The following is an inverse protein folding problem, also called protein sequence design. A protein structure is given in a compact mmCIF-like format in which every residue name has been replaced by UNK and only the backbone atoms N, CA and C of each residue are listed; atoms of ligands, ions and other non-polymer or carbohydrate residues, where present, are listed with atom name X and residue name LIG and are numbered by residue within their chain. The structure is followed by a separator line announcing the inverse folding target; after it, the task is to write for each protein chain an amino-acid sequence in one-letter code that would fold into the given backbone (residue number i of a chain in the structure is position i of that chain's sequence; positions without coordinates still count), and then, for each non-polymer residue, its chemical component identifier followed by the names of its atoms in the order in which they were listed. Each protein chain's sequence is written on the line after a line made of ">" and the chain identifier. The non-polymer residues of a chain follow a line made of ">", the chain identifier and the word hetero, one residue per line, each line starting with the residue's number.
data_IF_680885255755
#
_entry.id   IF_680885255755
#
_cell.length_a   1.000
_cell.length_b   1.000
_cell.length_c   1.000
_cell.angle_alpha   90.00
_cell.angle_beta   90.00
_cell.angle_gamma   90.00
#
_symmetry.space_group_name_H-M   'P 1'
#
loop_
_entity.id
_entity.type
_entity.pdbx_description
1 polymer ?
#
# COMPACT_ATOMS: atom_id res chain seq x y z
N UNK A 1 -32.64 4.55 0.62
CA UNK A 1 -31.25 5.42 1.56
C UNK A 1 -30.30 4.89 0.91
N UNK A 2 -29.71 5.12 0.31
CA UNK A 2 -28.08 4.81 -0.87
C UNK A 2 -27.11 4.97 0.16
N UNK A 3 -26.63 3.95 0.49
CA UNK A 3 -25.38 3.80 1.38
C UNK A 3 -24.13 4.04 -0.06
N UNK A 4 -23.81 4.93 0.08
CA UNK A 4 -22.71 5.38 -1.29
C UNK A 4 -21.10 4.51 -0.61
N UNK A 5 -21.17 3.27 -1.22
CA UNK A 5 -19.92 2.45 -1.17
C UNK A 5 -18.88 3.47 -1.61
N UNK A 6 -17.68 3.20 -1.10
CA UNK A 6 -16.49 4.45 -1.78
C UNK A 6 -16.83 3.13 -2.99
N UNK A 7 -16.54 3.75 -4.22
CA UNK A 7 -15.95 3.21 -5.69
C UNK A 7 -14.73 2.81 -5.86
N UNK A 8 -13.94 3.35 -4.38
CA UNK A 8 -12.42 2.74 -4.94
C UNK A 8 -12.21 2.49 -3.59
N UNK A 9 -11.06 1.58 -2.97
CA UNK A 9 -10.49 0.88 -1.75
C UNK A 9 -10.23 2.24 -1.15
N UNK A 10 -9.36 2.31 -0.07
CA UNK A 10 -8.61 3.25 0.87
C UNK A 10 -7.17 2.75 0.10
N UNK A 11 -6.25 4.19 -0.48
CA UNK A 11 -5.11 4.24 -1.11
C UNK A 11 -4.37 3.76 0.28
N UNK A 12 -3.70 2.75 0.73
CA UNK A 12 -3.00 2.30 2.11
C UNK A 12 -1.65 1.46 1.80
N UNK A 13 -0.71 1.11 2.30
CA UNK A 13 0.37 0.24 2.57
C UNK A 13 0.56 0.12 3.76
N UNK A 14 1.59 -1.17 4.29
CA UNK A 14 1.96 -1.56 5.65
C UNK A 14 3.01 -2.51 5.54
N UNK A 15 3.43 -2.63 6.42
CA UNK A 15 4.65 -3.57 7.15
C UNK A 15 5.66 -3.53 8.13
N UNK A 16 6.50 -4.14 8.71
CA UNK A 16 6.40 -4.33 10.38
C UNK A 16 7.24 -2.91 10.86
N UNK A 17 7.42 -2.25 9.80
CA UNK A 17 7.96 -1.13 10.79
C UNK A 17 6.70 0.07 10.84
N UNK A 18 5.37 0.07 10.00
CA UNK A 18 4.26 1.04 10.15
C UNK A 18 3.18 0.73 9.22
N UNK A 19 2.11 1.50 9.41
CA UNK A 19 1.13 1.65 8.44
C UNK A 19 1.09 3.26 7.56
N UNK A 20 0.67 2.95 5.99
CA UNK A 20 0.67 4.47 5.71
C UNK A 20 -0.52 4.52 4.98
N UNK A 21 -1.43 5.40 5.01
CA UNK A 21 -2.71 5.83 4.19
C UNK A 21 -3.06 6.90 3.79
N UNK A 22 -3.91 7.21 2.77
CA UNK A 22 -4.77 8.23 2.27
C UNK A 22 -6.03 8.87 3.08
N UNK A 23 -5.45 9.65 4.29
CA UNK A 23 -6.37 10.67 5.02
C UNK A 23 -7.39 11.58 4.16
N UNK A 24 -8.56 11.52 4.70
CA UNK A 24 -9.40 12.97 3.79
C UNK A 24 -9.13 13.77 5.45
N UNK A 25 -9.39 14.85 5.25
CA UNK A 25 -9.26 16.08 6.42
C UNK A 25 -10.84 16.37 6.49
N UNK A 26 -10.71 16.36 7.43
CA UNK A 26 -11.79 17.72 8.45
C UNK A 26 -12.34 18.92 7.83
N UNK A 27 -13.38 19.56 6.92
CA UNK A 27 -12.94 20.87 6.81
C UNK A 27 -13.33 21.57 7.45
N UNK A 28 -13.52 20.95 8.77
CA UNK A 28 -14.05 21.68 9.99
C UNK A 28 -12.75 22.50 10.85
N UNK A 29 -11.58 21.34 10.71
CA UNK A 29 -10.41 21.41 10.97
C UNK A 29 -9.07 21.49 10.41
N UNK A 30 -9.39 22.21 9.09
CA UNK A 30 -8.32 22.60 8.39
C UNK A 30 -8.00 24.17 8.78
N UNK A 31 -6.61 24.06 8.96
CA UNK A 31 -6.06 25.52 9.43
C UNK A 31 -6.33 26.51 7.99
N UNK A 32 -6.53 27.76 8.18
CA UNK A 32 -7.06 28.99 7.57
C UNK A 32 -6.38 28.82 6.21
N UNK A 33 -4.61 28.58 6.08
CA UNK A 33 -4.10 28.46 5.11
C UNK A 33 -4.46 27.12 4.49
N UNK A 34 -4.21 25.88 4.72
CA UNK A 34 -4.63 24.49 4.22
C UNK A 34 -6.04 24.92 3.65
N UNK A 35 -7.19 25.94 3.96
CA UNK A 35 -8.66 25.79 3.48
C UNK A 35 -8.40 26.87 2.51
N UNK A 36 -7.80 27.80 2.62
CA UNK A 36 -7.02 28.78 1.23
C UNK A 36 -6.56 28.15 0.04
N UNK A 37 -5.59 26.82 0.63
CA UNK A 37 -5.40 26.34 -0.52
C UNK A 37 -6.25 24.76 -1.22
N UNK A 38 -7.08 24.67 -0.73
CA UNK A 38 -8.00 23.33 -0.79
C UNK A 38 -7.17 22.07 -0.53
N UNK A 39 -6.05 22.27 0.07
CA UNK A 39 -5.40 20.77 0.57
C UNK A 39 -6.58 19.91 1.52
N UNK A 40 -7.08 19.28 0.82
CA UNK A 40 -8.20 18.38 1.11
C UNK A 40 -7.63 16.75 1.59
N UNK A 41 -6.45 16.40 1.05
CA UNK A 41 -5.73 14.87 1.39
C UNK A 41 -4.42 15.36 2.08
N UNK A 42 -4.13 13.67 3.06
CA UNK A 42 -3.16 13.83 3.56
C UNK A 42 -2.32 12.28 3.12
N UNK A 43 -0.92 12.04 2.83
CA UNK A 43 -0.44 10.61 3.24
C UNK A 43 -0.72 11.11 4.73
N UNK A 44 -1.15 9.69 5.76
CA UNK A 44 -0.78 9.76 6.46
C UNK A 44 0.11 8.38 7.14
N UNK A 45 1.05 8.75 8.63
CA UNK A 45 1.10 7.13 9.28
C UNK A 45 0.73 6.99 10.78
N UNK A 46 0.24 6.18 10.85
CA UNK A 46 0.02 5.74 12.28
C UNK A 46 1.29 5.81 13.10
N UNK A 47 1.23 6.53 14.13
CA UNK A 47 2.28 6.69 15.20
C UNK A 47 2.47 5.76 16.32
N UNK A 48 1.23 5.52 16.42
CA UNK A 48 1.07 4.89 17.94
C UNK A 48 -0.19 4.21 17.81
N UNK A 49 -0.75 3.19 18.74
CA UNK A 49 -2.54 2.96 18.84
C UNK A 49 -3.20 3.42 18.76
N UNK A 50 -3.32 4.77 18.69
CA UNK A 50 -4.32 5.73 19.20
C UNK A 50 -4.35 6.98 18.25
N UNK A 51 -2.95 7.17 17.89
CA UNK A 51 -2.56 8.38 16.63
C UNK A 51 -1.67 8.33 15.95
N UNK A 52 -1.97 9.36 14.65
CA UNK A 52 -1.53 9.24 13.41
C UNK A 52 -1.21 10.93 13.13
N UNK A 53 0.30 11.03 12.49
CA UNK A 53 0.41 12.30 11.81
C UNK A 53 0.62 12.27 10.48
N UNK A 54 0.04 13.40 10.20
CA UNK A 54 0.16 13.62 8.69
C UNK A 54 1.50 14.18 8.55
N UNK A 55 1.96 13.52 6.96
CA UNK A 55 3.02 14.03 6.24
C UNK A 55 3.34 14.47 5.27
N UNK A 56 1.97 14.40 4.56
CA UNK A 56 2.37 15.27 3.47
C UNK A 56 0.72 15.65 2.25
N UNK A 57 0.58 17.11 2.39
CA UNK A 57 -0.88 17.56 2.39
C UNK A 57 -1.35 17.62 0.65
N UNK A 58 -2.17 17.34 0.27
CA UNK A 58 -2.77 17.13 -1.37
C UNK A 58 -3.98 17.52 -1.71
N UNK A 59 -3.98 18.49 -2.70
CA UNK A 59 -5.10 18.93 -3.12
C UNK A 59 -6.12 17.93 -3.62
N UNK A 60 -5.66 17.00 -4.07
CA UNK A 60 -5.83 15.64 -5.09
C UNK A 60 -5.67 13.97 -4.08
N UNK A 61 -6.53 13.24 -4.11
CA UNK A 61 -6.26 11.82 -2.92
C UNK A 61 -5.31 11.19 -3.99
N UNK A 62 -4.17 10.72 -3.47
CA UNK A 62 -3.53 9.74 -3.92
C UNK A 62 -4.55 8.53 -4.61
N UNK A 63 -3.66 7.83 -5.07
CA UNK A 63 -4.86 6.77 -5.88
C UNK A 63 -4.33 5.29 -5.58
N UNK A 64 -2.85 5.20 -4.73
CA UNK A 64 -2.52 3.94 -4.77
C UNK A 64 -1.01 4.14 -4.12
N UNK A 65 -0.79 3.78 -2.49
CA UNK A 65 1.08 3.53 -2.08
C UNK A 65 1.19 2.78 -2.15
N UNK A 66 2.67 2.47 -1.84
CA UNK A 66 3.77 1.03 -1.71
C UNK A 66 4.89 1.78 -1.40
N UNK A 67 5.50 0.60 -0.75
CA UNK A 67 6.62 0.69 -0.26
C UNK A 67 7.83 0.52 -1.08
N UNK A 68 8.74 0.63 -1.35
CA UNK A 68 9.74 0.63 -2.57
C UNK A 68 11.51 1.03 -1.95
N UNK A 69 12.49 0.42 -1.81
CA UNK A 69 13.35 0.40 -1.01
C UNK A 69 13.48 1.73 0.11
N UNK A 70 12.80 1.15 0.83
CA UNK A 70 11.97 1.79 2.19
C UNK A 70 11.93 3.27 2.19
N UNK A 71 11.28 3.52 0.72
CA UNK A 71 10.60 4.80 0.83
C UNK A 71 9.40 4.73 0.37
N UNK A 72 8.17 5.71 0.94
CA UNK A 72 7.16 5.54 0.53
C UNK A 72 6.66 6.23 -0.69
N UNK A 73 6.26 5.17 -1.69
CA UNK A 73 5.77 5.90 -3.39
C UNK A 73 4.70 5.94 -3.15
N UNK A 74 3.87 7.01 -4.16
CA UNK A 74 2.53 6.98 -4.50
C UNK A 74 2.27 7.29 -5.90
N UNK A 75 0.89 6.85 -6.29
CA UNK A 75 0.21 7.93 -7.49
C UNK A 75 -0.78 8.73 -7.84
N UNK A 76 -0.85 9.80 -8.43
CA UNK A 76 -1.26 10.75 -8.66
C UNK A 76 -1.90 10.09 -9.75
N UNK A 77 -3.49 10.00 -10.18
CA UNK A 77 -3.53 9.91 -11.74
C UNK A 77 -4.77 10.89 -12.06
N UNK A 78 -4.52 11.15 -13.11
CA UNK A 78 -5.45 12.38 -14.12
C UNK A 78 -5.78 12.03 -15.32
N UNK A 79 -4.98 12.34 -16.73
CA UNK A 79 -4.93 12.15 -17.90
C UNK A 79 -3.46 10.92 -18.29
N UNK A 80 -2.53 11.28 -16.80
CA UNK A 80 -1.88 10.65 -16.83
C UNK A 80 -1.48 9.82 -15.54
N UNK A 81 -0.18 9.10 -15.09
CA UNK A 81 -0.21 8.11 -14.31
C UNK A 81 0.74 9.11 -13.79
N UNK A 82 1.12 9.93 -12.39
CA UNK A 82 2.26 10.78 -12.17
C UNK A 82 2.73 9.61 -11.32
N UNK A 83 4.01 9.43 -11.26
CA UNK A 83 4.72 8.20 -9.74
C UNK A 83 5.42 9.28 -9.27
N UNK A 84 5.50 9.66 -7.88
CA UNK A 84 6.14 10.57 -7.00
C UNK A 84 6.76 9.53 -5.62
N UNK A 85 7.89 9.55 -5.24
CA UNK A 85 8.54 9.37 -4.43
C UNK A 85 8.66 10.81 -3.13
N UNK A 86 8.29 10.12 -1.49
CA UNK A 86 8.14 10.94 -0.58
C UNK A 86 9.63 10.78 -0.41
N UNK A 87 10.30 12.03 -0.05
CA UNK A 87 11.64 12.42 0.36
C UNK A 87 11.60 13.11 1.37
N UNK A 88 13.13 13.22 1.79
CA UNK A 88 13.19 14.43 3.00
C UNK A 88 14.32 15.26 2.44
N UNK A 89 13.49 16.50 2.98
CA UNK A 89 14.34 17.98 2.48
C UNK A 89 15.68 17.83 3.21
N UNK A 90 16.79 17.75 3.34
CA UNK A 90 17.79 18.35 4.40
C UNK A 90 17.02 19.20 5.57
N UNK A 91 16.34 20.09 5.44
CA UNK A 91 15.48 20.49 6.99
C UNK A 91 14.97 19.27 7.80
N UNK A 92 14.72 18.48 7.21
CA UNK A 92 14.02 16.67 7.63
C UNK A 92 12.62 17.51 7.38
N UNK A 93 12.29 17.76 6.86
CA UNK A 93 10.88 17.84 6.19
C UNK A 93 10.36 17.13 5.19
N UNK A 94 9.67 16.07 5.33
CA UNK A 94 8.95 14.77 4.03
C UNK A 94 8.65 16.25 2.48
N UNK A 95 8.75 15.66 1.59
CA UNK A 95 8.33 16.20 0.29
C UNK A 95 7.96 15.02 -0.64
N UNK A 96 7.12 15.57 -1.50
CA UNK A 96 6.74 14.41 -2.99
C UNK A 96 7.88 15.41 -3.93
N UNK A 97 8.52 14.15 -4.25
CA UNK A 97 9.26 14.14 -5.60
C UNK A 97 8.71 13.37 -6.75
N UNK A 98 8.29 14.45 -7.98
CA UNK A 98 7.81 13.81 -9.18
C UNK A 98 8.84 12.92 -9.91
N UNK A 99 8.73 11.66 -9.76
CA UNK A 99 9.86 10.88 -10.32
C UNK A 99 9.57 10.33 -12.06
N UNK A 100 8.59 10.07 -12.47
CA UNK A 100 7.95 9.98 -13.69
C UNK A 100 6.38 9.89 -14.08
N UNK A 101 6.40 10.45 -15.45
CA UNK A 101 5.52 10.64 -16.13
C UNK A 101 4.84 8.85 -17.05
N UNK A 102 3.88 8.32 -17.17
CA UNK A 102 3.51 7.93 -17.95
C UNK A 102 1.95 8.10 -18.87
N UNK A 103 2.27 8.29 -19.86
CA UNK A 103 0.46 8.82 -20.28
C UNK A 103 0.08 7.48 -20.62
N UNK A 104 -1.31 7.22 -20.12
CA UNK A 104 -2.35 6.46 -20.26
C UNK A 104 -3.76 6.81 -20.05
N UNK A 105 -4.65 6.55 -20.54
CA UNK A 105 -6.16 6.58 -20.61
C UNK A 105 -7.04 5.40 -19.61
N UNK A 106 -5.90 4.48 -19.32
CA UNK A 106 -6.50 3.38 -18.23
C UNK A 106 -6.08 3.79 -16.74
N UNK A 107 -7.24 3.37 -16.12
CA UNK A 107 -7.57 3.05 -14.78
C UNK A 107 -6.41 2.55 -13.75
N UNK A 108 -5.15 3.10 -13.14
CA UNK A 108 -4.41 2.16 -12.25
C UNK A 108 -5.67 1.81 -11.03
N UNK A 109 -5.24 0.11 -11.08
CA UNK A 109 -5.87 -0.87 -10.29
C UNK A 109 -4.64 -1.56 -9.13
N UNK A 110 -3.71 -1.03 -9.04
CA UNK A 110 -2.26 -1.21 -8.07
C UNK A 110 -0.92 -0.98 -8.48
N UNK A 111 -0.24 -0.60 -7.71
CA UNK A 111 1.02 -0.15 -7.67
C UNK A 111 1.96 -1.04 -6.29
N UNK A 112 3.20 -1.76 -6.83
CA UNK A 112 3.55 -3.21 -6.44
C UNK A 112 4.90 -2.76 -6.49
N UNK A 113 6.01 -2.44 -5.56
CA UNK A 113 7.33 -3.26 -5.45
C UNK A 113 7.53 -4.72 -6.16
N UNK A 114 8.34 -4.81 -7.46
CA UNK A 114 8.82 -5.98 -7.81
C UNK A 114 9.94 -6.25 -8.17
N UNK A 115 10.75 -6.75 -7.48
CA UNK A 115 12.13 -6.57 -7.47
C UNK A 115 13.04 -5.20 -7.65
N UNK A 116 13.50 -4.99 -8.41
CA UNK A 116 14.19 -3.62 -8.65
C UNK A 116 13.52 -2.56 -9.59
N UNK A 117 12.20 -2.84 -9.57
CA UNK A 117 11.10 -2.23 -10.24
C UNK A 117 9.87 -2.06 -9.45
N UNK A 118 9.67 -0.56 -9.78
CA UNK A 118 8.20 -0.37 -9.42
C UNK A 118 6.93 -0.87 -10.76
N UNK A 119 6.16 -1.74 -10.08
CA UNK A 119 5.41 -2.17 -11.05
C UNK A 119 3.62 -1.89 -10.78
N UNK A 120 3.38 -1.45 -11.90
CA UNK A 120 2.00 -0.68 -12.39
C UNK A 120 1.19 -1.06 -13.35
N UNK A 121 0.07 -1.68 -12.24
CA UNK A 121 -1.43 -2.53 -13.27
C UNK A 121 -2.40 -0.89 -13.73
N UNK A 122 -2.62 -1.18 -14.95
CA UNK A 122 -3.63 -0.25 -15.53
C UNK A 122 -4.53 -1.11 -16.23
N UNK A 123 -6.16 -0.62 -15.85
CA UNK A 123 -6.60 -1.10 -17.14
C UNK A 123 -8.09 -1.65 -16.38
N UNK A 124 -9.05 -2.93 -16.53
CA UNK A 124 -10.19 -3.15 -16.63
C UNK A 124 -10.99 -3.62 -16.90
N UNK A 125 -10.67 -4.11 -18.85
CA UNK A 125 -11.33 -4.75 -19.70
C UNK A 125 -10.28 -5.74 -19.93
N UNK A 126 -9.03 -5.45 -20.04
CA UNK A 126 -7.72 -6.34 -19.96
C UNK A 126 -6.73 -5.57 -18.21
N UNK A 127 -5.66 -6.93 -18.33
CA UNK A 127 -4.47 -6.07 -17.64
C UNK A 127 -3.48 -5.69 -18.34
N UNK A 128 -3.04 -4.56 -18.06
CA UNK A 128 -1.65 -4.55 -18.83
C UNK A 128 -0.81 -4.08 -17.06
N UNK A 129 0.14 -4.44 -17.41
CA UNK A 129 1.39 -4.20 -16.62
C UNK A 129 2.35 -3.13 -17.00
N UNK A 130 2.77 -2.09 -16.36
CA UNK A 130 4.14 -1.33 -16.48
C UNK A 130 4.94 -1.34 -15.84
N UNK A 131 6.30 -1.57 -15.79
CA UNK A 131 7.24 -1.59 -14.66
C UNK A 131 8.16 -0.01 -14.94
N UNK A 132 8.47 0.06 -13.73
CA UNK A 132 9.41 1.30 -13.96
C UNK A 132 10.92 1.05 -13.15
N UNK A 133 11.92 1.30 -14.01
CA UNK A 133 13.16 1.00 -13.35
C UNK A 133 14.24 1.68 -12.55
N UNK A 134 13.22 3.25 -12.55
CA UNK A 134 14.07 4.89 -12.21
C UNK A 134 14.45 5.51 -13.11
N UNK A 135 14.28 4.88 -14.22
CA UNK A 135 14.80 6.20 -15.56
C UNK A 135 13.38 5.41 -16.42
N UNK A 136 13.33 3.90 -16.79
CA UNK A 136 12.27 3.64 -18.14
C UNK A 136 11.16 3.20 -18.09
N UNK A 137 10.60 3.35 -18.38
CA UNK A 137 9.09 2.97 -18.66
C UNK A 137 8.92 1.53 -19.57
N UNK A 138 9.36 0.24 -19.22
CA UNK A 138 8.59 -1.15 -20.28
C UNK A 138 7.03 -1.44 -19.77
N UNK A 139 6.83 -2.08 -20.68
CA UNK A 139 4.95 -2.83 -20.83
C UNK A 139 5.42 -4.30 -20.81
N UNK A 140 4.87 -5.02 -19.82
CA UNK A 140 4.90 -6.40 -20.12
C UNK A 140 3.53 -6.69 -20.99
N UNK A 141 3.93 -7.85 -21.53
CA UNK A 141 2.57 -8.53 -22.52
C UNK A 141 1.82 -8.36 -21.67
N UNK A 142 0.43 -8.25 -22.75
CA UNK A 142 -0.93 -7.79 -21.64
C UNK A 142 -1.96 -9.01 -21.74
N UNK A 143 -2.14 -9.54 -20.49
CA UNK A 143 -3.23 -10.22 -20.30
C UNK A 143 -5.01 -9.91 -20.58
N UNK A 144 -5.46 -10.74 -21.51
CA UNK A 144 -6.48 -10.31 -21.99
C UNK A 144 -7.94 -10.88 -20.66
N UNK A 145 -7.84 -10.22 -19.68
CA UNK A 145 -8.33 -10.64 -18.48
C UNK A 145 -9.06 -9.67 -18.06
N UNK A 146 -10.43 -9.92 -17.78
CA UNK A 146 -11.33 -8.45 -16.98
C UNK A 146 -10.61 -8.20 -15.56
N UNK A 147 -10.94 -7.46 -14.69
CA UNK A 147 -10.73 -7.08 -13.41
C UNK A 147 -9.86 -7.49 -12.45
N UNK A 148 -8.84 -8.20 -13.34
CA UNK A 148 -7.57 -8.78 -13.01
C UNK A 148 -6.83 -7.61 -11.84
N UNK A 149 -5.88 -8.80 -10.23
CA UNK A 149 -5.38 -7.71 -9.32
C UNK A 149 -4.10 -8.29 -9.56
N UNK A 150 -3.16 -7.96 -9.47
CA UNK A 150 -2.05 -8.42 -9.31
C UNK A 150 -1.19 -8.44 -7.79
N UNK A 151 -0.53 -9.34 -7.48
CA UNK A 151 0.60 -9.07 -6.43
C UNK A 151 1.81 -9.72 -6.58
N UNK A 152 3.17 -8.97 -5.81
CA UNK A 152 4.16 -10.01 -6.29
C UNK A 152 4.51 -10.98 -4.93
N UNK A 153 4.66 -11.76 -5.21
CA UNK A 153 4.62 -13.09 -4.04
C UNK A 153 5.91 -13.87 -4.34
N UNK A 154 7.31 -13.74 -3.62
CA UNK A 154 8.67 -14.59 -4.09
C UNK A 154 8.78 -14.39 -5.31
N UNK A 155 8.65 -12.89 -5.56
CA UNK A 155 9.47 -12.24 -6.82
C UNK A 155 9.05 -12.58 -7.91
N UNK A 156 7.58 -13.45 -8.20
CA UNK A 156 6.85 -13.74 -9.29
C UNK A 156 5.43 -12.81 -9.43
N UNK A 157 5.48 -11.95 -10.51
CA UNK A 157 3.98 -11.22 -10.17
C UNK A 157 3.08 -12.47 -10.74
N UNK A 158 2.04 -11.99 -10.12
CA UNK A 158 0.67 -12.69 -10.11
C UNK A 158 -0.33 -11.91 -10.37
N UNK A 159 -1.17 -12.50 -11.05
CA UNK A 159 -2.69 -12.18 -11.46
C UNK A 159 -3.69 -12.64 -11.03
N UNK A 160 -4.93 -12.69 -10.43
CA UNK A 160 -6.15 -12.50 -9.66
C UNK A 160 -6.97 -12.47 -10.70
N UNK A 161 -8.09 -13.07 -11.24
CA UNK A 161 -8.94 -12.95 -12.43
C UNK A 161 -10.32 -13.47 -11.28
N UNK A 162 -10.94 -12.38 -11.10
CA UNK A 162 -12.35 -12.77 -10.00
C UNK A 162 -13.04 -13.41 -11.01
N UNK A 163 -14.20 -14.57 -10.02
CA UNK A 163 -14.71 -15.48 -10.86
C UNK A 163 -16.24 -15.56 -9.95
N UNK A 164 -17.18 -16.25 -9.84
CA UNK A 164 -18.56 -16.69 -9.46
C UNK A 164 -18.21 -17.42 -8.07
N UNK A 165 -16.75 -18.21 -8.12
CA UNK A 165 -16.52 -19.35 -7.46
C UNK A 165 -15.12 -19.07 -6.89
N UNK A 166 -14.63 -17.87 -6.80
CA UNK A 166 -13.13 -17.43 -6.16
C UNK A 166 -12.29 -16.61 -7.73
N UNK A 167 -11.30 -17.22 -7.79
CA UNK A 167 -10.39 -16.49 -8.49
C UNK A 167 -9.13 -17.39 -9.58
N UNK A 168 -9.44 -17.00 -11.05
CA UNK A 168 -8.09 -18.21 -11.72
C UNK A 168 -6.37 -17.19 -11.00
N UNK A 169 -5.94 -17.75 -11.32
CA UNK A 169 -4.57 -17.25 -11.03
C UNK A 169 -3.73 -17.11 -12.40
N UNK A 170 -2.82 -16.56 -12.98
CA UNK A 170 -1.79 -16.71 -13.62
C UNK A 170 -0.52 -15.91 -13.33
N UNK A 171 0.12 -16.63 -13.41
CA UNK A 171 1.78 -15.84 -13.05
C UNK A 171 2.23 -15.93 -14.24
N UNK A 172 2.96 -14.30 -14.06
CA UNK A 172 4.16 -13.98 -15.48
C UNK A 172 5.55 -14.53 -15.27
N UNK A 173 5.89 -15.35 -16.30
CA UNK A 173 7.55 -16.00 -16.22
C UNK A 173 7.41 -15.80 -17.85
N UNK A 174 8.77 -15.85 -18.18
CA UNK A 174 9.16 -15.96 -19.54
C UNK A 174 8.83 -15.60 -20.88
N UNK A 175 8.67 -14.17 -19.82
CA UNK A 175 8.25 -12.81 -21.11
C UNK A 175 6.06 -13.58 -21.43
N UNK A 176 5.68 -13.91 -20.79
CA UNK A 176 3.90 -14.37 -20.74
C UNK A 176 3.89 -14.80 -19.78
N UNK A 177 2.27 -15.09 -19.67
CA UNK A 177 1.29 -15.03 -18.80
C UNK A 177 1.33 -16.83 -18.79
N UNK A 178 1.42 -17.42 -17.72
CA UNK A 178 1.06 -18.63 -17.85
C UNK A 178 -0.12 -19.24 -16.41
N UNK A 179 -1.20 -19.86 -16.97
CA UNK A 179 -2.30 -20.32 -15.84
C UNK A 179 -2.24 -21.30 -14.89
N UNK A 180 -2.16 -20.77 -13.40
CA UNK A 180 -2.12 -21.72 -12.20
C UNK A 180 -3.20 -22.43 -11.36
N UNK A 181 -4.48 -22.09 -12.32
CA UNK A 181 -5.63 -23.07 -12.04
C UNK A 181 -6.74 -22.03 -11.00
N UNK A 182 -7.76 -22.77 -10.62
CA UNK A 182 -8.61 -21.58 -10.06
C UNK A 182 -8.34 -21.47 -8.43
N UNK A 183 -8.56 -20.67 -7.74
CA UNK A 183 -8.41 -20.71 -6.06
C UNK A 183 -9.72 -20.59 -5.59
N UNK A 184 -10.62 -21.49 -4.92
CA UNK A 184 -11.88 -21.61 -4.82
C UNK A 184 -12.12 -20.52 -3.30
N UNK A 185 -12.87 -19.51 -3.20
CA UNK A 185 -13.04 -18.47 -2.27
C UNK A 185 -15.06 -17.97 -2.64
N UNK A 186 -15.32 -17.56 -1.24
CA UNK A 186 -16.27 -17.06 -0.96
C UNK A 186 -16.15 -15.30 -1.49
N UNK A 187 -17.29 -14.60 -1.86
CA UNK A 187 -17.15 -13.28 -1.85
C UNK A 187 -16.36 -12.50 -2.85
N UNK A 188 -16.58 -11.55 -2.87
CA UNK A 188 -16.08 -10.85 -4.29
C UNK A 188 -14.78 -10.55 -4.20
N UNK A 189 -13.49 -10.49 -4.59
CA UNK A 189 -11.98 -10.12 -4.29
C UNK A 189 -11.87 -8.33 -4.51
N UNK A 190 -11.44 -8.17 -3.50
CA UNK A 190 -11.23 -6.87 -3.13
C UNK A 190 -9.67 -6.41 -3.80
N UNK A 191 -9.01 -6.86 -2.63
CA UNK A 191 -7.47 -6.82 -2.54
C UNK A 191 -6.84 -8.55 -1.95
N UNK A 192 -5.33 -8.02 -2.59
CA UNK A 192 -4.62 -9.32 -2.06
C UNK A 192 -3.12 -8.47 -1.39
N UNK A 193 -2.69 -8.82 -0.14
CA UNK A 193 -1.74 -8.74 0.55
C UNK A 193 -0.91 -9.66 0.99
N UNK A 194 0.33 -9.56 1.50
CA UNK A 194 1.08 -10.14 1.94
C UNK A 194 1.70 -10.01 3.43
N UNK A 195 1.57 -11.58 3.97
CA UNK A 195 1.80 -11.09 5.47
C UNK A 195 2.75 -12.79 6.22
N UNK A 196 3.50 -12.61 6.14
CA UNK A 196 4.72 -13.59 6.85
C UNK A 196 4.59 -14.76 5.70
N UNK A 197 5.31 -14.67 4.76
CA UNK A 197 5.07 -15.16 3.35
C UNK A 197 3.57 -16.27 2.98
N UNK A 198 2.69 -15.33 3.36
CA UNK A 198 1.50 -15.80 3.55
C UNK A 198 0.57 -14.63 2.26
N UNK A 199 -0.41 -15.31 1.16
CA UNK A 199 -0.51 -14.36 0.20
C UNK A 199 -2.20 -14.55 0.82
N UNK A 200 -2.47 -13.48 1.22
CA UNK A 200 -4.16 -13.68 1.69
C UNK A 200 -4.85 -12.25 0.55
N UNK A 201 -6.02 -13.48 0.14
CA UNK A 201 -7.47 -12.46 -0.55
C UNK A 201 -7.97 -12.14 0.99
N UNK A 202 -8.39 -10.43 0.43
CA UNK A 202 -9.24 -9.87 1.22
C UNK A 202 -10.83 -9.72 0.25
N UNK A 203 -11.99 -10.37 0.75
CA UNK A 203 -12.96 -10.42 -0.10
C UNK A 203 -13.84 -9.56 0.47
N UNK A 204 -15.40 -9.56 -0.51
CA UNK A 204 -16.36 -8.48 0.15
C UNK A 204 -17.41 -9.31 0.21
N UNK A 205 -18.80 -9.98 0.99
CA UNK A 205 -19.50 -10.50 1.35
C UNK A 205 -20.89 -9.90 2.04
N UNK A 206 -22.03 -9.97 1.26
CA UNK A 206 -23.23 -9.51 2.02
C UNK A 206 -22.89 -8.09 2.97
N UNK A 207 -22.17 -7.80 3.11
CA UNK A 207 -21.78 -6.11 4.16
C UNK A 207 -20.67 -6.40 5.15
N UNK A 208 -20.02 -7.81 5.20
CA UNK A 208 -19.04 -7.66 5.67
C UNK A 208 -17.64 -8.70 4.88
N UNK A 209 -16.43 -8.35 5.22
CA UNK A 209 -15.33 -8.40 4.54
C UNK A 209 -14.77 -9.99 5.12
N UNK A 210 -14.23 -10.64 4.26
CA UNK A 210 -13.64 -12.00 4.58
C UNK A 210 -11.69 -11.73 3.92
N UNK A 211 -10.92 -12.66 5.15
CA UNK A 211 -9.36 -12.44 4.75
C UNK A 211 -9.34 -13.97 4.85
N UNK A 212 -8.89 -14.50 3.42
CA UNK A 212 -8.65 -16.03 3.50
C UNK A 212 -7.35 -15.85 3.61
N UNK A 213 -6.30 -17.01 3.65
CA UNK A 213 -4.94 -17.46 3.89
C UNK A 213 -4.72 -18.72 2.97
N UNK A 214 -4.06 -17.87 1.32
CA UNK A 214 -3.87 -18.94 0.27
C UNK A 214 -2.66 -19.82 0.83
N UNK A 215 -2.85 -21.15 1.42
CA UNK A 215 -1.41 -21.99 1.12
C UNK A 215 -1.93 -23.34 0.29
N UNK A 216 -0.93 -23.36 -0.99
CA UNK A 216 -0.75 -24.09 -1.84
C UNK A 216 -2.02 -23.42 -3.00
N UNK A 217 -3.23 -24.65 -3.17
CA UNK A 217 -4.11 -24.61 -3.66
C UNK A 217 -5.44 -23.96 -2.81
N UNK A 218 -5.52 -23.83 -1.69
CA UNK A 218 -6.20 -24.30 -0.83
C UNK A 218 -6.42 -22.48 -0.08
N UNK A 219 -7.93 -22.18 -0.31
CA UNK A 219 -7.73 -21.05 0.79
C UNK A 219 -8.25 -21.18 1.94
N UNK A 220 -7.72 -20.56 3.01
CA UNK A 220 -8.66 -21.22 4.37
C UNK A 220 -8.97 -19.75 5.15
N UNK A 221 -9.99 -19.90 5.51
CA UNK A 221 -10.82 -18.00 5.98
C UNK A 221 -9.91 -17.89 7.63
N UNK A 222 -9.59 -17.20 7.57
CA UNK A 222 -8.45 -16.72 8.58
C UNK A 222 -9.47 -15.58 9.72
N UNK A 223 -9.72 -14.43 9.18
CA UNK A 223 -10.58 -13.31 9.55
C UNK A 223 -12.30 -12.90 8.74
N UNK A 224 -12.82 -12.60 9.39
CA UNK A 224 -14.14 -12.12 9.15
C UNK A 224 -14.35 -10.72 10.29
N UNK A 225 -14.85 -9.44 9.51
CA UNK A 225 -14.50 -8.50 9.81
C UNK A 225 -16.02 -7.36 9.34
N UNK A 226 -16.77 -6.34 9.69
CA UNK A 226 -17.88 -5.47 9.26
C UNK A 226 -17.31 -4.86 8.79
N UNK A 227 -17.89 -4.01 7.23
CA UNK A 227 -17.26 -3.02 6.23
C UNK A 227 -17.33 -1.73 7.37
N UNK A 228 -16.70 -1.20 7.30
CA UNK A 228 -16.87 0.12 7.95
C UNK A 228 -17.32 0.70 7.05
N UNK A 229 -17.78 2.30 7.27
CA UNK A 229 -18.38 3.47 6.87
C UNK A 229 -16.85 3.97 6.00
N UNK A 230 -17.39 4.46 4.88
CA UNK A 230 -15.70 5.26 4.29
C UNK A 230 -15.07 4.35 3.16
N UNK A 231 -14.03 5.39 3.15
CA UNK A 231 -12.94 4.47 2.11
C UNK A 231 -11.78 3.42 3.21
N UNK A 232 -12.23 2.31 2.85
CA UNK A 232 -10.98 1.38 3.71
C UNK A 232 -10.31 0.43 2.82
N UNK A 233 -9.41 -0.67 3.64
CA UNK A 233 -8.35 -1.46 3.19
C UNK A 233 -8.13 -2.10 4.42
N UNK A 234 -7.73 -3.43 3.97
CA UNK A 234 -6.62 -3.97 5.01
C UNK A 234 -5.39 -4.24 4.61
N UNK A 235 -4.51 -4.16 5.43
CA UNK A 235 -3.12 -3.85 5.45
C UNK A 235 -2.06 -4.66 6.08
N UNK A 236 -0.62 -5.47 5.44
CA UNK A 236 -0.05 -6.27 7.03
C UNK A 236 0.39 -4.47 8.00
N UNK A 237 0.22 -5.33 9.00
CA UNK A 237 0.62 -4.65 10.18
C UNK A 237 1.96 -5.41 11.36
N UNK A 238 2.81 -4.89 12.04
CA UNK A 238 3.93 -4.97 12.82
C UNK A 238 3.08 -6.39 13.83
N UNK A 239 1.77 -6.31 14.25
CA UNK A 239 1.21 -7.20 14.86
C UNK A 239 -0.14 -8.24 14.33
N UNK A 240 0.11 -8.17 13.05
CA UNK A 240 -0.65 -8.97 12.08
C UNK A 240 -1.33 -8.17 10.79
N UNK A 241 -3.06 -7.97 11.19
CA UNK A 241 -3.34 -7.12 9.75
C UNK A 241 -3.81 -5.87 10.39
N UNK A 242 -4.27 -5.00 9.98
CA UNK A 242 -4.78 -3.53 10.21
C UNK A 242 -5.88 -3.46 9.30
N UNK A 243 -7.48 -3.59 9.45
CA UNK A 243 -8.21 -2.59 8.73
C UNK A 243 -8.34 -0.78 9.64
N UNK A 244 -7.81 -0.36 8.03
CA UNK A 244 -8.08 1.29 8.08
C UNK A 244 -9.11 1.30 7.42
N UNK A 245 -10.15 2.86 8.75
CA UNK A 245 -11.20 3.31 7.29
C UNK A 245 -11.04 4.58 7.43
N UNK A 246 -11.72 5.68 6.27
CA UNK A 246 -11.12 7.03 6.39
C UNK A 246 -12.96 7.04 5.35
N UNK A 247 -13.07 8.21 6.56
CA UNK A 247 -14.39 8.10 6.16
C UNK A 247 -14.20 9.73 5.51
N UNK A 248 -15.84 10.48 4.93
CA UNK A 248 -14.98 12.24 4.31
C UNK A 248 -15.36 12.78 5.03
N UNK A 249 -15.35 13.11 6.84
CA UNK A 249 -15.15 13.88 7.36
C UNK A 249 -13.84 13.46 8.18
N UNK A 250 -12.94 13.00 7.43
CA UNK A 250 -11.80 13.05 8.23
C UNK A 250 -11.56 11.89 9.21
N UNK A 251 -12.38 11.09 9.85
CA UNK A 251 -12.31 10.53 10.99
C UNK A 251 -11.64 9.29 10.22
N UNK A 252 -11.07 9.05 10.98
CA UNK A 252 -9.82 7.68 10.66
C UNK A 252 -10.06 6.40 11.81
N UNK A 253 -10.19 5.03 11.44
CA UNK A 253 -10.15 4.15 12.35
C UNK A 253 -9.78 2.90 11.94
N UNK A 254 -9.46 2.00 12.95
CA UNK A 254 -8.40 1.18 12.50
C UNK A 254 -8.90 -0.15 13.47
N UNK A 255 -8.66 -1.27 13.01
CA UNK A 255 -9.17 -2.66 14.08
C UNK A 255 -8.55 -3.22 13.52
N UNK A 256 -7.93 -3.73 14.55
CA UNK A 256 -6.39 -4.79 13.90
C UNK A 256 -6.89 -5.70 14.62
N UNK A 257 -6.14 -6.73 13.36
CA UNK A 257 -6.61 -8.61 13.69
C UNK A 257 -5.15 -8.76 14.08
N UNK A 258 -4.99 -9.69 14.61
CA UNK A 258 -3.64 -10.71 15.46
C UNK A 258 -3.47 -11.44 14.34
N UNK A 259 -2.37 -11.84 14.01
CA UNK A 259 -1.55 -12.72 12.63
C UNK A 259 -0.90 -14.16 13.84
N UNK A 260 -1.48 -15.12 13.15
CA UNK A 260 -2.47 -15.54 12.06
C UNK A 260 -3.94 -15.61 13.14
N UNK A 261 -4.10 -15.67 14.10
CA UNK A 261 -5.71 -15.82 15.07
C UNK A 261 -6.87 -15.19 14.52
N UNK A 262 -6.58 -14.12 13.64
CA UNK A 262 -8.29 -13.55 12.96
C UNK A 262 -8.47 -12.52 14.12
N UNK A 263 -8.11 -13.00 15.60
CA UNK A 263 -8.88 -11.87 16.65
C UNK A 263 -8.64 -10.44 16.22
N UNK A 264 -10.19 -9.66 16.63
CA UNK A 264 -9.92 -8.33 16.39
C UNK A 264 -9.70 -7.61 17.51
N UNK A 265 -9.52 -6.60 17.53
CA UNK A 265 -9.50 -5.59 18.88
C UNK A 265 -10.89 -5.01 18.79
N UNK A 266 -11.13 -3.57 19.52
CA UNK A 266 -12.57 -2.93 19.37
C UNK A 266 -11.52 -1.84 18.58
N UNK A 267 -12.60 -1.52 17.24
CA UNK A 267 -12.41 -0.20 16.57
C UNK A 267 -11.79 0.65 17.69
N UNK A 268 -10.89 1.59 16.79
CA UNK A 268 -10.34 2.74 17.28
C UNK A 268 -10.78 3.80 16.62
N UNK A 269 -10.47 4.80 17.27
CA UNK A 269 -10.50 6.40 16.45
C UNK A 269 -9.27 6.72 16.40
N UNK A 270 -8.48 6.82 15.35
CA UNK A 270 -7.19 7.44 15.76
C UNK A 270 -7.16 8.82 15.76
N UNK A 271 -6.41 9.93 16.52
CA UNK A 271 -6.53 11.27 16.63
C UNK A 271 -5.09 11.81 16.11
N UNK A 272 -5.32 12.85 15.24
CA UNK A 272 -4.09 13.02 14.56
C UNK A 272 -3.40 14.19 15.30
N UNK A 273 -2.31 13.58 15.64
CA UNK A 273 -0.95 14.41 16.18
C UNK A 273 -1.07 16.02 15.89
N UNK A 274 -0.74 16.43 16.99
CA UNK A 274 -0.48 18.38 16.77
C UNK A 274 0.60 18.52 16.21
N UNK A 275 0.71 19.57 15.02
CA UNK A 275 1.90 19.86 14.00
C UNK A 275 3.10 20.11 15.17
N UNK A 276 2.88 20.17 16.36
CA UNK A 276 4.47 20.63 16.69
C UNK A 276 4.97 19.09 17.99
N UNK A 277 4.23 17.86 17.49
CA UNK A 277 4.76 16.93 18.35
C UNK A 277 6.12 16.55 17.44
N UNK A 278 7.06 17.17 18.52
CA UNK A 278 9.08 16.80 17.95
C UNK A 278 9.54 15.56 17.51
N UNK A 279 8.42 14.09 17.93
CA UNK A 279 8.70 12.86 18.36
C UNK A 279 8.90 12.60 17.23
N UNK A 280 7.86 12.28 16.02
CA UNK A 280 7.86 11.32 14.69
C UNK A 280 8.54 12.03 13.80
N UNK A 281 8.90 13.09 13.14
CA UNK A 281 9.49 13.54 11.95
C UNK A 281 11.07 13.34 12.29
N UNK A 282 11.05 13.01 13.95
CA UNK A 282 12.73 12.95 14.55
C UNK A 282 13.38 11.26 14.08
N UNK A 283 12.38 10.30 14.15
CA UNK A 283 12.25 9.10 13.86
C UNK A 283 12.15 9.03 12.40
N UNK A 284 11.59 9.40 11.30
CA UNK A 284 11.83 9.13 10.65
C UNK A 284 13.07 9.45 9.55
N UNK A 285 13.61 10.95 10.28
CA UNK A 285 14.58 10.99 9.98
C UNK A 285 15.66 10.12 9.85
N UNK A 286 15.92 9.61 10.99
CA UNK A 286 16.84 8.58 12.09
C UNK A 286 16.86 7.11 10.83
N UNK A 287 15.96 6.80 10.10
CA UNK A 287 16.40 5.50 9.12
C UNK A 287 17.11 5.93 8.26
N UNK A 288 17.12 6.93 7.89
CA UNK A 288 18.48 7.36 6.61
C UNK A 288 20.27 6.99 7.40
N UNK A 289 20.04 7.64 8.26
CA UNK A 289 21.88 7.66 8.77
C UNK A 289 22.10 6.28 9.35
N UNK A 290 21.79 5.09 10.03
CA UNK A 290 21.89 4.16 10.67
C UNK A 290 22.43 3.09 9.73
N UNK A 291 21.92 3.22 7.96
CA UNK A 291 22.68 1.83 7.06
C UNK A 291 23.96 2.54 6.76
N UNK A 292 24.00 4.18 6.75
CA UNK A 292 25.68 4.60 6.68
C UNK A 292 26.40 3.99 7.21
N UNK A 293 26.14 3.86 8.95
CA UNK A 293 27.12 4.25 9.74
C UNK A 293 27.23 2.35 9.98
N UNK A 294 26.45 1.61 9.50
CA UNK A 294 26.46 0.08 9.78
C UNK A 294 27.19 -0.36 8.24
N UNK A 295 27.04 0.26 7.08
CA UNK A 295 27.75 -0.04 5.85
C UNK A 295 29.13 0.73 5.98
N UNK A 296 29.77 1.62 6.61
CA UNK A 296 30.68 2.58 6.42
C UNK A 296 31.62 1.56 7.97
N UNK A 297 30.66 1.24 8.89
CA UNK A 297 31.26 0.55 9.56
C UNK A 297 32.03 -1.31 8.99
N UNK A 298 31.29 -1.74 8.43
CA UNK A 298 31.72 -2.69 7.64
C UNK A 298 32.37 -2.46 6.53
N UNK A 299 32.55 -1.72 5.98
CA UNK A 299 34.07 -1.14 5.10
C UNK A 299 35.20 -0.83 5.85
N UNK A 300 34.91 -0.19 6.77
CA UNK A 300 36.47 0.24 8.00
C UNK A 300 36.78 -1.96 8.46
N UNK A 301 35.80 -2.28 8.93
CA UNK A 301 36.30 -3.56 9.59
C UNK A 301 36.81 -4.36 8.48
N UNK A 302 36.53 -4.71 7.31
CA UNK A 302 37.40 -5.42 6.16
C UNK A 302 37.91 -4.69 5.69
N UNK A 303 38.66 -3.25 5.70
CA UNK A 303 40.48 -2.87 5.62
C UNK A 303 41.07 -3.35 6.44
N UNK A 304 40.15 -3.36 7.59
CA UNK A 304 41.21 -3.36 8.92
C UNK A 304 42.16 -4.93 8.86
N UNK A 305 41.05 -6.08 8.24
CA UNK A 305 41.93 -7.29 8.78
C UNK A 305 42.81 -7.99 7.22
N UNK A 306 43.12 -6.90 6.43
CA UNK A 306 44.09 -6.85 5.19
C UNK A 306 45.37 -6.51 5.73
N UNK A 307 45.65 -6.23 7.09
CA UNK A 307 47.00 -5.83 7.66
C UNK A 307 47.66 -6.79 8.62
N UNK A 308 47.61 -7.77 8.38
CA UNK A 308 48.43 -9.20 9.36
C UNK A 308 48.55 -10.25 8.68
N UNK A 309 49.54 -10.34 7.62
CA UNK A 309 50.28 -11.13 7.02
C UNK A 309 51.82 -10.37 6.73
N UNK A 310 52.72 -10.16 8.08
CA UNK A 310 54.05 -10.77 7.80
C UNK A 310 54.57 -11.42 8.68
#
# INVERSE_FOLDING_TARGET
>A
MACVFSLQPLASTGAEDGIWFVGDRNPAQIQFDAKAKGLEYSICARTSTTTYASLQSFLRRPTALTLYNNELWFVDQRNAIALYAMRNKPTGELYASLQSTYETQLELRGLHQWGDVLALNVGGSSLQVVTYDGHNWEELPVLKEKDARTIVYKNNLLAFVPTKKGAHVWQYGNGEWESQGLREFTGTLGSIIQKNDWLLLVTEHDGDGEVFGLQKEQCILIATFSIPKGRWSVVPSPEGLSLVSVERNGTTTVVDMGWPSGRQSPAIELTLEPLHATSFLQQVALFLPMFLFVGFAFLLLRSGNAKSTQ
#
